data_IF_331342378003
#
_entry.id   IF_331342378003
#
_cell.length_a   1.000
_cell.length_b   1.000
_cell.length_c   1.000
_cell.angle_alpha   90.00
_cell.angle_beta   90.00
_cell.angle_gamma   90.00
#
_symmetry.space_group_name_H-M   'P 1'
#
loop_
_entity.id
_entity.type
_entity.pdbx_description
1 polymer ?
#
# COMPACT_ATOMS: atom_id res chain seq x y z
N UNK A 1 -29.23 -42.08 -16.20
CA UNK A 1 -28.34 -42.73 -15.94
C UNK A 1 -27.50 -42.10 -15.28
N UNK A 2 -26.84 -41.26 -14.01
CA UNK A 2 -26.25 -40.59 -13.14
C UNK A 2 -24.66 -40.20 -13.44
N UNK A 3 -24.08 -39.53 -13.13
CA UNK A 3 -22.63 -39.31 -12.59
C UNK A 3 -22.86 -37.63 -11.56
N UNK A 4 -22.60 -38.04 -10.08
CA UNK A 4 -22.43 -37.14 -9.31
C UNK A 4 -21.11 -36.96 -8.94
N UNK A 5 -20.66 -35.51 -8.88
CA UNK A 5 -19.84 -35.22 -8.16
C UNK A 5 -18.45 -34.51 -8.55
N UNK A 6 -17.93 -33.66 -8.26
CA UNK A 6 -16.33 -33.68 -7.38
C UNK A 6 -15.73 -31.55 -8.08
N UNK A 7 -15.69 -31.39 -6.54
CA UNK A 7 -15.42 -30.17 -6.25
C UNK A 7 -14.23 -29.80 -6.62
N UNK A 8 -14.00 -28.47 -6.79
CA UNK A 8 -12.73 -27.56 -6.69
C UNK A 8 -12.96 -26.24 -7.28
N UNK A 9 -13.12 -25.20 -7.07
CA UNK A 9 -11.99 -24.34 -6.68
C UNK A 9 -12.59 -23.11 -5.75
N UNK A 10 -12.98 -23.07 -4.42
CA UNK A 10 -12.53 -22.61 -3.72
C UNK A 10 -11.02 -23.43 -2.99
N UNK A 11 -10.14 -22.18 -2.54
CA UNK A 11 -8.71 -21.68 -2.24
C UNK A 11 -7.97 -21.03 -3.71
N UNK A 12 -8.08 -19.81 -4.14
CA UNK A 12 -6.71 -19.42 -4.18
C UNK A 12 -6.66 -17.47 -3.89
N UNK A 13 -7.53 -17.19 -3.20
CA UNK A 13 -7.54 -16.19 -2.28
C UNK A 13 -6.15 -16.09 -1.38
N UNK A 14 -5.43 -17.14 -1.08
CA UNK A 14 -4.36 -16.75 0.35
C UNK A 14 -2.73 -17.30 -0.60
N UNK A 15 -2.70 -15.87 -1.58
CA UNK A 15 -1.36 -15.74 -1.08
C UNK A 15 -0.49 -14.71 -0.25
N UNK A 16 -1.05 -14.89 0.88
CA UNK A 16 0.09 -14.26 1.74
C UNK A 16 0.94 -14.85 1.88
N UNK A 17 1.81 -14.67 1.00
CA UNK A 17 2.98 -15.22 0.40
C UNK A 17 4.27 -14.44 -0.39
N UNK A 18 4.85 -13.24 0.13
CA UNK A 18 5.96 -13.06 -0.10
C UNK A 18 6.18 -12.14 -1.11
N UNK A 19 5.66 -10.98 -0.97
CA UNK A 19 6.10 -9.76 -1.78
C UNK A 19 6.23 -8.91 -1.19
N UNK A 20 6.63 -8.46 0.28
CA UNK A 20 7.43 -7.57 0.91
C UNK A 20 8.61 -7.37 0.59
N UNK A 21 9.18 -7.63 -0.35
CA UNK A 21 10.72 -7.10 -0.84
C UNK A 21 10.51 -6.71 -2.26
N UNK A 22 9.82 -5.79 -2.48
CA UNK A 22 9.80 -4.84 -3.19
C UNK A 22 10.89 -3.30 -2.81
N UNK A 23 11.79 -4.40 -2.88
CA UNK A 23 13.33 -3.54 -2.57
C UNK A 23 13.14 -2.22 -1.90
N UNK A 24 13.66 -1.93 -0.84
CA UNK A 24 14.11 -0.91 -0.39
C UNK A 24 15.09 -0.13 -1.17
N UNK A 25 15.16 1.02 -2.01
CA UNK A 25 16.10 1.72 -2.37
C UNK A 25 15.54 1.99 -4.07
N UNK A 26 14.42 2.23 -4.53
CA UNK A 26 14.12 3.07 -5.63
C UNK A 26 13.11 4.24 -5.74
N UNK A 27 12.88 4.82 -5.58
CA UNK A 27 12.32 6.08 -5.68
C UNK A 27 11.70 6.00 -7.08
N UNK A 28 11.03 5.05 -7.45
CA UNK A 28 9.68 4.85 -8.69
C UNK A 28 8.78 5.72 -8.05
N UNK A 29 9.02 7.14 -8.22
CA UNK A 29 7.99 8.43 -8.09
C UNK A 29 6.65 7.65 -8.91
N UNK A 30 5.48 7.24 -8.52
CA UNK A 30 4.27 6.64 -9.28
C UNK A 30 4.43 7.58 -10.70
N UNK A 31 4.31 7.05 -11.54
CA UNK A 31 4.53 8.01 -12.96
C UNK A 31 2.83 7.32 -13.65
N UNK A 32 1.95 6.56 -13.06
CA UNK A 32 0.67 5.78 -13.23
C UNK A 32 -0.25 5.68 -12.34
N UNK A 33 -1.70 5.45 -13.00
CA UNK A 33 -2.68 5.21 -11.31
C UNK A 33 -1.92 3.53 -10.64
N UNK A 34 -2.20 2.80 -11.79
CA UNK A 34 -1.93 1.79 -11.11
C UNK A 34 -0.71 1.43 -10.07
N UNK A 35 0.82 2.35 -10.28
CA UNK A 35 1.55 2.47 -9.49
C UNK A 35 1.56 3.08 -7.90
N UNK A 36 0.55 4.00 -8.13
CA UNK A 36 0.62 5.19 -6.89
C UNK A 36 -0.86 4.55 -6.33
N UNK A 37 -1.60 3.74 -6.66
CA UNK A 37 -2.26 2.81 -5.85
C UNK A 37 -1.82 1.76 -4.95
N UNK A 38 -0.62 1.43 -5.47
CA UNK A 38 -0.08 0.17 -4.98
C UNK A 38 0.89 0.83 -3.74
N UNK A 39 1.64 1.75 -4.31
CA UNK A 39 2.29 2.75 -3.56
C UNK A 39 1.42 3.13 -2.24
N UNK A 40 0.22 3.90 -2.24
CA UNK A 40 -0.72 3.93 -1.01
C UNK A 40 -1.17 2.79 -0.52
N UNK A 41 -1.27 1.89 -1.10
CA UNK A 41 -1.39 0.47 -0.08
C UNK A 41 -0.13 0.13 0.77
N UNK A 42 1.03 -0.05 0.24
CA UNK A 42 2.00 -0.46 0.72
C UNK A 42 2.08 0.71 1.83
N UNK A 43 1.84 1.84 2.20
CA UNK A 43 1.95 3.02 2.75
C UNK A 43 1.11 2.32 4.41
N UNK A 44 -0.25 2.18 3.59
CA UNK A 44 -1.43 1.76 4.62
C UNK A 44 -1.11 0.27 5.57
N UNK A 45 -0.23 -0.43 4.98
CA UNK A 45 0.26 -2.13 5.64
C UNK A 45 1.46 -1.45 6.66
N UNK A 46 2.61 -0.11 6.01
CA UNK A 46 3.29 0.03 7.20
C UNK A 46 2.37 0.73 8.04
N UNK A 47 1.38 2.00 7.90
CA UNK A 47 0.97 2.07 9.34
C UNK A 47 0.29 1.67 10.08
N UNK A 48 -0.77 0.03 9.40
CA UNK A 48 -1.18 -0.67 10.37
C UNK A 48 0.42 -1.73 11.08
N UNK A 49 1.37 -1.85 10.81
CA UNK A 49 2.33 -2.72 11.19
C UNK A 49 3.34 -1.72 12.04
N UNK A 50 3.07 -0.41 11.99
CA UNK A 50 3.80 0.44 12.83
C UNK A 50 4.01 0.78 13.94
N UNK A 51 5.04 0.68 15.06
CA UNK A 51 4.86 0.42 16.51
C UNK A 51 5.39 2.21 16.40
N UNK A 52 4.47 2.95 16.48
CA UNK A 52 4.53 4.71 16.64
C UNK A 52 3.60 5.18 17.88
N UNK A 53 4.34 6.35 18.20
CA UNK A 53 3.16 7.33 18.87
C UNK A 53 1.79 7.31 17.75
N UNK A 54 0.54 7.81 18.78
CA UNK A 54 -0.69 7.65 18.10
C UNK A 54 -1.00 8.81 17.42
N UNK A 55 -0.49 10.22 17.94
CA UNK A 55 -0.08 11.42 17.42
C UNK A 55 0.55 11.19 15.75
N UNK A 56 1.88 10.48 15.70
CA UNK A 56 2.76 10.23 14.80
C UNK A 56 1.44 9.56 13.61
N UNK A 57 1.03 8.47 13.96
CA UNK A 57 0.17 7.14 13.12
C UNK A 57 -0.91 8.02 12.30
N UNK A 58 -1.57 9.09 13.14
CA UNK A 58 -2.61 10.07 12.97
C UNK A 58 -1.76 10.77 12.00
N UNK A 59 -0.92 11.20 12.12
CA UNK A 59 -0.26 12.42 11.30
C UNK A 59 0.08 11.75 9.88
N UNK A 60 0.73 10.29 10.11
CA UNK A 60 0.77 9.41 8.61
C UNK A 60 -0.23 9.38 7.51
N UNK A 61 -1.74 8.86 8.70
CA UNK A 61 -2.51 8.74 7.81
C UNK A 61 -3.27 9.50 7.41
N UNK A 62 -3.06 10.94 7.32
CA UNK A 62 -3.41 12.07 6.93
C UNK A 62 -2.77 12.09 5.80
N UNK A 63 -1.64 11.74 5.66
CA UNK A 63 -0.88 12.15 4.47
C UNK A 63 -0.96 10.75 3.36
N UNK A 64 -1.13 9.34 3.81
CA UNK A 64 -1.42 8.71 2.98
C UNK A 64 -2.82 8.85 2.14
N UNK A 65 -3.81 9.42 2.96
CA UNK A 65 -5.28 9.62 2.36
C UNK A 65 -4.90 10.86 1.29
N UNK A 66 -4.11 12.07 1.68
CA UNK A 66 -3.73 12.64 1.07
C UNK A 66 -3.34 12.69 -0.26
N UNK A 67 -2.40 11.71 -0.17
CA UNK A 67 -1.83 10.94 -1.17
C UNK A 67 -2.85 10.29 -2.23
N UNK A 68 -3.70 9.35 -1.69
CA UNK A 68 -4.44 8.60 -2.57
C UNK A 68 -5.39 9.43 -3.24
N UNK A 69 -5.73 10.64 -2.51
CA UNK A 69 -6.76 11.72 -3.11
C UNK A 69 -5.93 12.11 -4.46
N UNK A 70 -4.57 12.59 -4.05
CA UNK A 70 -3.58 12.96 -5.03
C UNK A 70 -3.50 12.08 -6.34
N UNK A 71 -3.19 10.74 -6.27
CA UNK A 71 -3.27 9.65 -7.04
C UNK A 71 -4.80 9.66 -7.84
N UNK A 72 -5.91 9.72 -7.54
CA UNK A 72 -7.18 10.14 -8.19
C UNK A 72 -7.71 10.74 -9.04
N UNK A 73 -6.43 12.35 -8.69
CA UNK A 73 -6.33 13.66 -9.77
C UNK A 73 -5.10 13.03 -10.61
N UNK A 74 -4.27 12.14 -10.60
CA UNK A 74 -3.16 11.84 -11.35
C UNK A 74 -1.93 13.00 -10.86
N UNK A 75 -2.07 13.64 -9.79
CA UNK A 75 -0.87 14.28 -9.43
C UNK A 75 -0.11 13.53 -8.87
N UNK A 76 0.57 12.52 -9.33
CA UNK A 76 1.76 11.39 -8.71
C UNK A 76 3.05 12.18 -7.98
N UNK A 77 3.31 13.21 -8.36
CA UNK A 77 4.80 13.90 -8.08
C UNK A 77 3.78 14.36 -6.86
N UNK A 78 3.34 14.42 -6.04
CA UNK A 78 2.80 15.26 -4.89
C UNK A 78 2.02 14.08 -4.37
N UNK A 79 1.70 13.07 -4.79
CA UNK A 79 1.17 11.98 -4.10
C UNK A 79 2.41 11.14 -3.42
N UNK A 80 3.55 10.97 -4.24
CA UNK A 80 5.13 10.52 -4.11
C UNK A 80 5.05 11.21 -2.47
N UNK A 81 5.30 12.42 -2.81
CA UNK A 81 6.30 13.56 -1.69
C UNK A 81 5.41 13.46 -0.42
N UNK A 82 4.08 13.02 -0.23
CA UNK A 82 3.18 12.94 0.93
C UNK A 82 3.33 11.53 1.61
N UNK A 83 3.29 10.21 0.68
CA UNK A 83 3.74 8.83 0.62
C UNK A 83 5.11 8.46 1.50
N UNK A 84 5.65 10.00 0.90
CA UNK A 84 7.84 9.64 1.94
C UNK A 84 7.80 10.39 3.04
N UNK A 85 6.42 11.25 3.15
CA UNK A 85 6.28 12.18 4.51
C UNK A 85 6.11 10.81 5.59
N UNK A 86 4.67 10.39 5.03
CA UNK A 86 4.14 8.89 6.09
C UNK A 86 4.91 8.00 6.15
N UNK A 87 5.75 7.87 5.30
CA UNK A 87 7.13 6.85 5.40
C UNK A 87 8.17 7.32 6.73
N UNK A 88 8.59 8.03 6.35
CA UNK A 88 9.60 9.36 7.51
C UNK A 88 8.98 9.22 8.92
N UNK A 89 7.79 9.47 9.09
CA UNK A 89 6.89 9.48 10.00
C UNK A 89 6.57 8.13 10.94
N UNK A 90 6.71 6.91 10.24
CA UNK A 90 6.47 6.00 10.30
C UNK A 90 7.64 4.84 10.58
N UNK A 91 8.87 5.87 9.88
CA UNK A 91 10.26 4.64 10.31
C UNK A 91 11.21 5.38 11.17
N UNK A 92 11.04 6.66 11.28
CA UNK A 92 11.73 7.72 11.81
C UNK A 92 13.24 8.03 10.78
N UNK A 93 12.79 7.52 9.42
CA UNK A 93 14.53 8.17 8.45
C UNK A 93 13.86 9.16 8.07
#
# INVERSE_FOLDING_TARGET
>A
MPRTLIAASLLTGLTLGHTHAATLSNINVPTSGPQCTQAVTDARAMLTGAAVAEKTRTSAAQRIDTAETKCKSGDFAAANRDLTVARTLLTGE
#
